data_IF_846315762399
#
_entry.id   IF_846315762399
#
_cell.length_a   1.000
_cell.length_b   1.000
_cell.length_c   1.000
_cell.angle_alpha   90.00
_cell.angle_beta   90.00
_cell.angle_gamma   90.00
#
_symmetry.space_group_name_H-M   'P 1'
#
loop_
_entity.id
_entity.type
_entity.pdbx_description
1 polymer ?
#
# COMPACT_ATOMS: atom_id res chain seq x y z
N UNK A 1 8.39 15.49 -7.40
CA UNK A 1 9.40 14.67 -6.73
C UNK A 1 10.70 15.00 -8.05
N UNK A 2 11.84 14.70 -7.48
CA UNK A 2 12.69 14.63 -8.61
C UNK A 2 13.06 13.28 -9.01
N UNK A 3 12.91 12.85 -10.22
CA UNK A 3 13.66 11.90 -10.71
C UNK A 3 14.36 10.90 -10.43
N UNK A 4 14.53 10.33 -8.91
CA UNK A 4 16.02 9.30 -8.87
C UNK A 4 16.56 9.04 -10.59
N UNK A 5 17.45 10.28 -10.94
CA UNK A 5 17.94 9.99 -12.05
C UNK A 5 19.29 9.41 -12.39
N UNK A 6 20.15 9.23 -11.10
CA UNK A 6 21.30 9.31 -10.93
C UNK A 6 21.95 8.39 -9.70
N UNK A 7 22.69 6.72 -9.81
CA UNK A 7 22.90 6.21 -9.15
C UNK A 7 23.21 6.75 -7.75
N UNK A 8 23.92 7.19 -6.90
CA UNK A 8 24.55 7.64 -5.77
C UNK A 8 23.21 8.43 -5.05
N UNK A 9 21.70 8.98 -5.52
CA UNK A 9 20.50 9.17 -5.01
C UNK A 9 19.84 8.00 -4.66
N UNK A 10 20.07 6.89 -5.52
CA UNK A 10 19.59 5.48 -5.08
C UNK A 10 20.51 5.08 -3.26
N UNK A 11 21.70 5.26 -3.98
CA UNK A 11 22.36 4.73 -2.81
C UNK A 11 22.26 5.18 -1.18
N UNK A 12 22.35 6.73 -1.61
CA UNK A 12 21.99 7.45 -0.50
C UNK A 12 19.96 7.34 0.49
N UNK A 13 19.52 7.50 -0.32
CA UNK A 13 17.85 6.62 -0.15
C UNK A 13 17.91 5.56 0.67
N UNK A 14 18.60 4.76 0.20
CA UNK A 14 19.19 3.44 1.06
C UNK A 14 19.88 3.18 1.84
N UNK A 15 21.17 3.75 2.13
CA UNK A 15 21.60 4.01 3.28
C UNK A 15 20.19 4.54 4.53
N UNK A 16 19.41 5.94 4.00
CA UNK A 16 18.73 6.70 5.05
C UNK A 16 17.32 5.56 5.16
N UNK A 17 16.87 4.68 4.55
CA UNK A 17 15.93 3.64 4.41
C UNK A 17 16.61 2.64 5.82
N UNK A 18 17.80 2.28 5.61
CA UNK A 18 18.11 0.96 5.99
C UNK A 18 18.51 1.45 7.47
N UNK A 19 19.17 3.23 7.91
CA UNK A 19 19.14 3.59 9.07
C UNK A 19 17.73 3.98 9.87
N UNK A 20 16.80 4.12 9.04
CA UNK A 20 15.82 4.83 9.67
C UNK A 20 14.39 3.85 10.23
N UNK A 21 14.53 2.91 9.24
CA UNK A 21 13.29 2.03 9.25
C UNK A 21 14.28 0.42 9.24
N UNK A 22 15.39 0.02 9.16
CA UNK A 22 15.90 -1.52 8.76
C UNK A 22 15.26 -2.11 8.42
N UNK A 23 14.30 -1.48 6.60
CA UNK A 23 14.00 -1.86 5.94
C UNK A 23 11.69 -2.16 6.07
N UNK A 24 11.66 -1.73 7.76
CA UNK A 24 10.43 -1.71 8.06
C UNK A 24 9.64 -0.82 6.97
N UNK A 25 8.61 -1.66 6.69
CA UNK A 25 7.31 -1.10 5.60
C UNK A 25 5.81 -1.27 6.05
N UNK A 26 4.83 -0.13 6.07
CA UNK A 26 3.97 -0.48 5.86
C UNK A 26 3.29 -1.69 5.08
N UNK A 27 2.32 -2.25 5.74
CA UNK A 27 1.75 -3.66 4.67
C UNK A 27 1.05 -3.06 3.51
N UNK A 28 1.06 -4.02 2.26
CA UNK A 28 0.28 -3.52 0.73
C UNK A 28 -0.88 -2.95 1.54
N UNK A 29 -1.59 -2.02 0.63
CA UNK A 29 -3.10 -1.71 0.74
C UNK A 29 -3.69 -2.57 -0.08
N UNK A 30 -3.99 -3.68 -0.21
CA UNK A 30 -4.54 -4.99 -0.70
C UNK A 30 -4.70 -5.63 0.26
N UNK A 31 -4.33 -5.87 1.65
CA UNK A 31 -4.10 -6.43 2.88
C UNK A 31 -4.89 -5.23 3.72
N UNK A 32 -4.77 -4.05 3.77
CA UNK A 32 -5.21 -3.22 4.87
C UNK A 32 -6.94 -2.90 4.28
N UNK A 33 -7.06 -3.16 2.99
CA UNK A 33 -8.30 -3.32 2.13
C UNK A 33 -9.41 -4.37 2.53
N UNK A 34 -8.47 -5.76 2.66
CA UNK A 34 -9.21 -6.97 3.11
C UNK A 34 -9.20 -6.92 4.73
N UNK A 35 -8.82 -6.24 5.30
CA UNK A 35 -8.98 -5.96 6.70
C UNK A 35 -10.21 -5.16 6.98
N UNK A 36 -10.15 -3.20 6.31
CA UNK A 36 -11.23 -2.86 6.69
C UNK A 36 -12.63 -3.29 6.07
N UNK A 37 -12.58 -4.17 4.87
CA UNK A 37 -13.93 -5.01 4.39
C UNK A 37 -14.09 -5.79 5.45
N UNK A 38 -13.20 -6.71 5.82
CA UNK A 38 -13.81 -7.36 7.64
C UNK A 38 -14.44 -7.11 8.45
N UNK A 39 -13.93 -5.87 8.75
CA UNK A 39 -14.40 -4.60 9.93
C UNK A 39 -15.63 -4.57 9.40
N UNK A 40 -16.32 -3.93 8.57
CA UNK A 40 -17.55 -3.15 7.91
C UNK A 40 -18.25 -4.77 7.71
N UNK A 41 -18.17 -5.80 7.13
CA UNK A 41 -18.84 -7.12 7.15
C UNK A 41 -19.45 -7.48 8.63
N UNK A 42 -17.95 -7.58 9.74
CA UNK A 42 -18.29 -8.06 11.03
C UNK A 42 -19.90 -7.03 11.52
N UNK A 43 -19.34 -5.71 11.25
CA UNK A 43 -20.26 -5.18 12.00
C UNK A 43 -21.43 -5.81 11.10
N UNK A 44 -21.98 -5.75 10.24
CA UNK A 44 -22.74 -5.99 9.31
C UNK A 44 -23.57 -7.23 9.24
N UNK A 45 -22.74 -8.15 9.25
CA UNK A 45 -23.37 -9.60 9.32
C UNK A 45 -22.85 -10.81 10.03
N UNK A 46 -21.97 -10.06 11.53
CA UNK A 46 -20.91 -10.76 12.08
C UNK A 46 -20.19 -11.29 12.08
N UNK A 47 -19.21 -11.50 12.58
CA UNK A 47 -17.85 -12.72 12.65
C UNK A 47 -17.81 -13.52 11.23
N UNK A 48 -16.69 -13.46 10.31
CA UNK A 48 -16.43 -14.28 9.58
C UNK A 48 -15.90 -15.90 10.54
N UNK A 49 -15.93 -16.75 10.40
CA UNK A 49 -15.32 -17.86 10.96
C UNK A 49 -14.77 -19.13 9.96
N UNK A 50 -13.44 -19.16 9.81
CA UNK A 50 -12.89 -18.97 10.16
C UNK A 50 -12.61 -16.92 10.04
N UNK A 51 -12.14 -16.26 10.85
CA UNK A 51 -12.09 -14.60 10.26
C UNK A 51 -9.97 -14.68 9.82
N UNK A 52 -9.94 -13.44 9.20
CA UNK A 52 -8.68 -13.56 8.87
C UNK A 52 -7.43 -13.64 10.20
N UNK A 53 -6.77 -14.51 9.66
CA UNK A 53 -5.38 -14.42 10.17
C UNK A 53 -4.75 -12.93 10.80
N UNK A 54 -4.09 -12.69 12.24
CA UNK A 54 -4.11 -11.13 12.24
C UNK A 54 -2.53 -10.97 11.53
N UNK A 55 -2.79 -9.44 11.38
CA UNK A 55 -1.61 -9.39 10.29
C UNK A 55 -0.98 -8.17 11.06
N UNK A 56 0.67 -8.26 10.88
CA UNK A 56 1.65 -7.16 11.98
C UNK A 56 1.47 -6.16 10.45
N UNK A 57 1.22 -4.86 11.24
CA UNK A 57 0.87 -3.75 10.19
C UNK A 57 2.30 -3.16 9.85
N UNK A 58 3.18 -3.60 10.45
CA UNK A 58 4.75 -2.88 10.45
C UNK A 58 5.67 -3.99 10.08
N UNK A 59 5.72 -4.40 8.88
CA UNK A 59 6.74 -5.23 8.77
C UNK A 59 8.04 -5.59 7.78
N UNK A 60 8.69 -6.13 7.61
CA UNK A 60 10.12 -5.94 6.93
C UNK A 60 9.91 -6.25 5.57
N UNK A 61 10.71 -5.36 4.78
CA UNK A 61 10.87 -5.74 3.10
C UNK A 61 9.97 -5.55 2.18
N UNK A 62 10.49 -4.89 0.87
CA UNK A 62 9.42 -5.15 -0.42
C UNK A 62 8.34 -6.16 -0.46
N UNK A 63 8.58 -7.12 0.41
CA UNK A 63 7.59 -8.43 0.15
C UNK A 63 6.46 -7.96 0.45
N UNK A 64 6.74 -7.42 1.85
CA UNK A 64 5.12 -7.01 2.61
C UNK A 64 4.46 -5.57 2.23
N UNK A 65 5.48 -4.53 1.19
CA UNK A 65 4.87 -3.57 0.91
C UNK A 65 4.20 -3.85 -0.37
N UNK A 66 4.38 -5.04 -1.43
CA UNK A 66 3.83 -5.14 -2.51
C UNK A 66 2.81 -6.11 -2.23
N UNK A 67 2.95 -7.01 -1.02
CA UNK A 67 1.33 -7.78 -0.94
C UNK A 67 1.36 -9.17 -1.31
N UNK A 68 2.98 -9.54 -1.58
CA UNK A 68 3.61 -10.92 -1.93
C UNK A 68 3.66 -11.71 -1.00
N UNK A 69 2.36 -11.84 -0.33
CA UNK A 69 2.33 -13.07 1.08
C UNK A 69 2.37 -14.50 0.41
N UNK A 70 2.49 -15.19 -0.75
CA UNK A 70 2.50 -16.62 -1.23
C UNK A 70 4.14 -16.68 -1.40
N UNK A 71 5.02 -15.38 -1.93
CA UNK A 71 5.93 -15.47 -1.63
C UNK A 71 6.90 -15.43 -0.06
N UNK A 72 6.31 -14.72 0.66
CA UNK A 72 6.60 -14.18 2.26
C UNK A 72 6.50 -15.56 2.58
N UNK A 73 5.17 -16.53 2.23
CA UNK A 73 5.20 -18.19 3.12
C UNK A 73 5.99 -18.77 2.56
N UNK A 74 6.66 -18.64 0.85
CA UNK A 74 7.85 -19.80 0.24
C UNK A 74 9.41 -19.25 1.45
N UNK A 75 9.08 -17.95 1.61
CA UNK A 75 10.33 -17.92 1.82
C UNK A 75 10.47 -18.64 3.42
N UNK A 76 9.88 -18.69 4.37
CA UNK A 76 9.53 -18.66 5.63
C UNK A 76 9.19 -20.10 5.66
N UNK A 77 8.51 -21.11 5.00
CA UNK A 77 8.75 -22.66 4.61
C UNK A 77 10.02 -22.45 4.61
N UNK A 78 11.12 -22.65 3.39
CA UNK A 78 12.55 -22.73 3.23
C UNK A 78 13.27 -22.76 4.10
N UNK A 79 12.89 -21.05 5.09
CA UNK A 79 13.59 -20.85 6.41
C UNK A 79 13.58 -22.32 7.20
N UNK A 80 11.93 -22.45 7.80
CA UNK A 80 11.40 -23.14 8.86
C UNK A 80 12.16 -24.78 8.73
N UNK A 81 11.96 -25.12 7.11
CA UNK A 81 12.56 -26.70 6.71
C UNK A 81 14.21 -26.38 7.03
N UNK A 82 14.74 -25.72 7.19
CA UNK A 82 16.46 -25.50 6.72
C UNK A 82 16.59 -25.40 8.35
N UNK A 83 16.06 -24.36 9.26
CA UNK A 83 16.09 -24.89 10.77
C UNK A 83 16.08 -25.93 11.41
N UNK A 84 15.00 -26.93 11.08
CA UNK A 84 14.59 -28.10 11.23
C UNK A 84 15.75 -28.87 10.74
N UNK A 85 16.23 -28.95 9.90
CA UNK A 85 17.54 -29.70 9.68
C UNK A 85 18.59 -29.16 9.98
N UNK A 86 19.07 -28.02 10.22
CA UNK A 86 20.46 -27.52 10.85
C UNK A 86 19.91 -28.73 12.15
N UNK A 87 19.37 -28.06 13.48
CA UNK A 87 18.95 -28.37 14.21
C UNK A 87 18.89 -30.19 14.84
N UNK A 88 19.03 -30.61 13.61
CA UNK A 88 18.50 -32.26 13.66
C UNK A 88 20.59 -32.53 13.28
N UNK A 89 21.15 -31.72 12.84
CA UNK A 89 22.46 -32.16 12.40
C UNK A 89 23.83 -31.59 13.32
N UNK A 90 23.44 -30.09 13.53
CA UNK A 90 23.99 -29.36 14.33
C UNK A 90 23.50 -28.28 15.35
N UNK A 91 23.08 -28.65 16.41
CA UNK A 91 22.05 -27.77 17.01
C UNK A 91 22.76 -26.43 17.28
N UNK A 92 23.64 -26.32 17.66
CA UNK A 92 24.26 -24.79 17.76
C UNK A 92 24.91 -24.02 16.60
N UNK A 93 24.32 -24.10 15.55
CA UNK A 93 24.54 -24.02 13.87
C UNK A 93 23.05 -23.83 13.96
N UNK A 94 22.38 -23.71 14.68
CA UNK A 94 20.91 -22.58 14.65
C UNK A 94 20.94 -20.93 14.33
N UNK A 95 21.56 -20.60 15.23
CA UNK A 95 22.23 -19.38 15.64
C UNK A 95 22.74 -19.03 14.60
N UNK A 96 23.99 -19.12 14.32
CA UNK A 96 24.87 -18.94 13.28
C UNK A 96 24.03 -19.04 11.43
N UNK A 97 22.67 -19.78 11.49
CA UNK A 97 22.13 -20.01 10.18
C UNK A 97 21.20 -18.34 10.18
N UNK A 98 20.45 -18.45 11.23
CA UNK A 98 19.28 -17.32 11.61
C UNK A 98 20.29 -15.92 10.96
N UNK A 99 21.49 -16.14 11.69
CA UNK A 99 21.99 -14.24 11.53
C UNK A 99 22.57 -14.22 9.89
N UNK A 100 22.67 -15.76 9.16
CA UNK A 100 23.24 -15.39 8.10
C UNK A 100 22.13 -15.32 6.99
N UNK A 101 21.11 -15.96 7.38
CA UNK A 101 19.74 -15.86 6.75
C UNK A 101 18.83 -14.27 7.02
N UNK A 102 19.38 -13.72 8.18
CA UNK A 102 18.74 -12.09 8.21
C UNK A 102 19.95 -11.23 7.63
N UNK A 103 21.00 -11.33 7.40
CA UNK A 103 22.35 -10.91 6.41
C UNK A 103 21.83 -10.65 5.32
N UNK A 104 21.22 -12.15 4.38
CA UNK A 104 20.67 -12.45 3.58
C UNK A 104 19.76 -11.18 2.67
N UNK A 105 18.46 -11.43 4.00
CA UNK A 105 17.08 -10.64 3.48
C UNK A 105 17.74 -9.13 3.60
N UNK A 106 18.85 -8.59 4.29
CA UNK A 106 19.17 -7.03 4.08
C UNK A 106 20.12 -6.99 2.62
N UNK A 107 20.76 -8.06 2.70
CA UNK A 107 21.02 -7.95 1.11
C UNK A 107 20.12 -7.95 -0.22
N UNK A 108 19.48 -8.13 -0.08
CA UNK A 108 18.20 -8.88 -0.92
C UNK A 108 17.71 -7.18 -0.73
N UNK A 109 17.07 -6.59 0.21
CA UNK A 109 16.45 -5.33 0.15
C UNK A 109 17.02 -4.00 -0.06
N UNK A 110 18.55 -4.43 -0.14
CA UNK A 110 19.65 -2.99 -0.52
C UNK A 110 20.05 -3.56 -1.96
N UNK A 111 19.84 -4.48 -2.67
CA UNK A 111 20.06 -4.91 -4.04
C UNK A 111 18.56 -4.42 -5.04
N UNK A 112 17.59 -4.40 -4.25
CA UNK A 112 16.15 -3.50 -4.64
C UNK A 112 16.00 -2.53 -4.91
N UNK A 113 16.78 -1.68 -3.74
CA UNK A 113 16.35 -0.04 -3.84
C UNK A 113 17.96 0.29 -4.97
N UNK A 114 18.77 -0.35 -4.78
CA UNK A 114 19.73 -0.06 -5.26
C UNK A 114 19.45 -0.21 -7.14
N UNK A 115 19.10 -1.00 -7.10
CA UNK A 115 17.59 -1.23 -8.72
C UNK A 115 19.03 -1.85 -9.99
N UNK A 116 18.11 -1.97 -11.06
CA UNK A 116 19.15 -2.89 -12.26
C UNK A 116 20.46 -2.37 -12.60
N UNK A 117 21.00 -1.31 -12.08
CA UNK A 117 22.06 -0.69 -12.83
C UNK A 117 23.27 -1.24 -12.46
N UNK A 118 23.26 -2.62 -11.62
CA UNK A 118 24.57 -2.69 -10.89
C UNK A 118 25.17 -3.90 -12.16
N UNK A 119 24.36 -4.09 -13.77
CA UNK A 119 24.99 -4.79 -14.32
C UNK A 119 25.41 -6.08 -14.50
N UNK A 120 25.19 -7.07 -12.96
CA UNK A 120 25.73 -8.91 -13.21
C UNK A 120 25.15 -9.89 -12.85
N UNK A 121 24.12 -9.81 -12.19
CA UNK A 121 23.23 -10.67 -11.57
C UNK A 121 21.80 -10.48 -11.74
N UNK A 122 21.32 -9.75 -12.81
CA UNK A 122 20.04 -10.22 -12.84
C UNK A 122 19.53 -11.38 -13.46
N UNK A 123 19.87 -12.39 -13.52
CA UNK A 123 19.63 -13.53 -13.47
C UNK A 123 18.97 -14.64 -12.31
N UNK A 124 19.51 -14.53 -11.46
CA UNK A 124 19.79 -14.70 -9.95
C UNK A 124 19.39 -14.84 -8.50
N UNK A 125 18.64 -13.45 -8.26
CA UNK A 125 17.99 -13.08 -7.22
C UNK A 125 16.68 -13.22 -6.43
N UNK A 126 15.88 -13.22 -7.61
CA UNK A 126 14.53 -12.83 -7.49
C UNK A 126 13.78 -13.18 -9.03
N UNK A 127 13.20 -15.26 -8.72
CA UNK A 127 12.80 -15.52 -9.98
C UNK A 127 11.03 -15.26 -9.88
N UNK A 128 10.58 -15.02 -8.74
CA UNK A 128 9.39 -14.89 -8.19
C UNK A 128 8.24 -13.79 -8.52
N UNK A 129 9.14 -12.74 -8.49
CA UNK A 129 8.00 -12.01 -8.54
C UNK A 129 8.74 -11.12 -9.92
N UNK A 130 7.91 -11.28 -10.62
CA UNK A 130 7.98 -10.63 -12.25
C UNK A 130 7.69 -9.12 -12.39
N UNK A 131 8.80 -8.17 -12.38
CA UNK A 131 8.67 -7.46 -12.56
C UNK A 131 8.22 -6.37 -13.65
N UNK A 132 8.09 -7.24 -14.20
CA UNK A 132 6.72 -7.34 -15.58
C UNK A 132 5.24 -6.95 -14.96
N UNK A 133 5.04 -7.91 -13.94
CA UNK A 133 3.42 -8.21 -13.97
C UNK A 133 2.97 -7.14 -12.95
N UNK A 134 4.13 -5.89 -11.93
CA UNK A 134 3.93 -5.09 -11.01
C UNK A 134 3.59 -3.75 -12.25
N UNK A 135 4.44 -3.84 -13.02
CA UNK A 135 4.47 -2.92 -13.87
C UNK A 135 3.26 -3.08 -14.80
N UNK A 136 2.69 -4.08 -15.46
CA UNK A 136 1.67 -4.33 -15.93
C UNK A 136 0.31 -3.80 -15.36
N UNK A 137 0.30 -3.93 -13.92
CA UNK A 137 -0.84 -3.55 -13.01
C UNK A 137 -0.73 -2.21 -12.68
N UNK A 138 0.52 -1.36 -12.48
CA UNK A 138 0.50 -0.31 -11.98
C UNK A 138 0.07 0.63 -13.48
N UNK A 139 0.04 -0.13 -14.93
CA UNK A 139 0.03 0.67 -16.00
C UNK A 139 -1.17 0.35 -16.20
N UNK A 140 -2.48 -0.57 -15.81
CA UNK A 140 -3.88 -0.83 -15.88
C UNK A 140 -4.52 0.07 -15.06
N UNK A 141 -3.66 0.71 -13.64
CA UNK A 141 -4.42 1.58 -12.69
C UNK A 141 -4.32 2.82 -13.34
N UNK A 142 -3.16 3.33 -13.42
CA UNK A 142 -2.89 4.72 -14.68
C UNK A 142 -3.95 4.58 -15.36
N UNK A 143 -4.41 3.91 -16.36
CA UNK A 143 -4.88 3.65 -17.48
C UNK A 143 -6.53 3.72 -16.62
N UNK A 144 -6.96 3.57 -15.52
CA UNK A 144 -8.43 3.40 -15.08
C UNK A 144 -8.42 4.88 -14.75
N UNK A 145 -7.25 5.69 -14.08
CA UNK A 145 -7.26 7.08 -14.08
C UNK A 145 -7.48 7.84 -15.35
N UNK A 146 -6.82 7.84 -16.32
CA UNK A 146 -6.74 8.53 -17.60
C UNK A 146 -8.18 8.13 -17.63
N UNK A 147 -8.74 7.25 -17.68
CA UNK A 147 -10.34 7.08 -18.57
C UNK A 147 -11.14 7.90 -17.87
N UNK A 148 -11.16 7.66 -16.02
CA UNK A 148 -11.71 8.50 -15.39
C UNK A 148 -11.25 9.89 -15.82
N UNK A 149 -10.41 10.48 -15.91
CA UNK A 149 -10.20 12.36 -16.48
C UNK A 149 -10.71 12.45 -17.72
N UNK A 150 -10.68 11.34 -18.76
CA UNK A 150 -11.70 11.72 -19.88
C UNK A 150 -13.00 11.41 -20.24
N UNK A 151 -13.32 10.60 -19.52
CA UNK A 151 -15.42 10.83 -18.96
C UNK A 151 -15.60 12.64 -18.48
N UNK A 152 -14.18 12.89 -17.30
CA UNK A 152 -14.63 13.88 -16.47
C UNK A 152 -14.33 14.95 -17.59
N UNK A 153 -13.77 14.86 -18.78
CA UNK A 153 -13.16 16.25 -19.86
C UNK A 153 -14.81 15.76 -21.05
N UNK A 154 -14.88 15.14 -20.78
CA UNK A 154 -16.15 14.61 -22.03
C UNK A 154 -17.98 15.22 -20.87
N UNK A 155 -17.41 15.50 -19.75
CA UNK A 155 -18.77 15.78 -19.07
C UNK A 155 -18.44 16.88 -17.65
N UNK A 156 -17.84 18.11 -17.70
CA UNK A 156 -17.33 19.45 -16.55
C UNK A 156 -17.83 19.23 -15.83
N UNK A 157 -19.16 19.00 -15.82
CA UNK A 157 -20.38 19.37 -15.02
C UNK A 157 -20.11 17.92 -13.69
N UNK A 158 -19.50 17.25 -14.29
CA UNK A 158 -19.29 16.06 -13.15
C UNK A 158 -18.02 16.46 -11.82
N UNK A 159 -17.13 17.64 -12.56
CA UNK A 159 -16.41 17.82 -11.62
C UNK A 159 -16.93 19.21 -10.48
N UNK A 160 -18.23 19.85 -11.19
CA UNK A 160 -18.82 20.58 -10.13
C UNK A 160 -19.68 19.62 -8.97
N UNK A 161 -18.96 19.66 -7.77
CA UNK A 161 -19.79 18.99 -6.90
C UNK A 161 -19.83 17.44 -6.71
N UNK A 162 -19.82 16.84 -7.60
CA UNK A 162 -19.80 15.39 -7.22
C UNK A 162 -18.54 14.21 -7.82
N UNK A 163 -17.53 15.40 -7.52
CA UNK A 163 -15.98 14.32 -7.98
C UNK A 163 -15.74 13.70 -7.29
N UNK A 164 -15.92 13.61 -6.32
CA UNK A 164 -15.60 12.86 -4.91
C UNK A 164 -16.52 11.26 -4.98
N UNK A 165 -17.75 11.60 -5.53
CA UNK A 165 -18.81 10.13 -5.45
C UNK A 165 -18.26 9.44 -6.97
N UNK A 166 -18.11 10.42 -8.14
CA UNK A 166 -17.46 9.37 -9.32
C UNK A 166 -15.95 8.56 -9.00
N UNK A 167 -15.08 9.29 -8.52
CA UNK A 167 -13.98 8.53 -8.21
C UNK A 167 -14.19 7.64 -6.96
N UNK A 168 -15.18 7.99 -5.82
CA UNK A 168 -15.23 6.76 -4.83
C UNK A 168 -16.14 5.47 -5.87
N UNK A 169 -16.79 5.72 -6.57
CA UNK A 169 -17.33 4.58 -7.41
C UNK A 169 -16.64 3.79 -7.66
N UNK A 170 -15.93 4.80 -8.58
CA UNK A 170 -14.84 4.12 -9.92
C UNK A 170 -14.02 2.97 -9.11
N UNK A 171 -13.48 3.94 -7.62
CA UNK A 171 -12.34 2.96 -6.91
C UNK A 171 -13.14 2.17 -6.05
N UNK A 172 -13.97 1.83 -5.80
CA UNK A 172 -14.90 1.18 -4.47
C UNK A 172 -14.76 -0.31 -6.16
N UNK A 173 -15.63 -0.27 -7.35
CA UNK A 173 -15.83 -1.05 -8.13
C UNK A 173 -14.85 -1.65 -8.62
N UNK A 174 -13.76 -0.77 -9.03
CA UNK A 174 -12.21 -1.37 -9.11
C UNK A 174 -11.31 -2.19 -8.21
N UNK A 175 -11.31 -1.91 -7.03
CA UNK A 175 -10.32 -1.87 -5.95
C UNK A 175 -11.28 -2.95 -4.84
N UNK A 176 -12.31 -2.23 -4.33
CA UNK A 176 -13.11 -3.04 -3.40
C UNK A 176 -13.50 -4.13 -3.66
N UNK A 177 -14.69 -3.72 -4.47
CA UNK A 177 -15.60 -4.85 -4.74
C UNK A 177 -15.26 -6.38 -4.87
N UNK A 178 -13.90 -6.52 -5.92
CA UNK A 178 -13.22 -7.53 -6.25
C UNK A 178 -13.00 -8.75 -4.65
N UNK A 179 -12.74 -8.30 -3.79
CA UNK A 179 -12.11 -8.39 -2.10
C UNK A 179 -13.21 -8.69 -1.46
N UNK A 180 -14.39 -7.68 -1.58
CA UNK A 180 -15.53 -8.03 -0.76
C UNK A 180 -16.39 -8.68 -1.39
N UNK A 181 -16.30 -9.37 -2.18
CA UNK A 181 -17.29 -10.35 -2.81
C UNK A 181 -16.72 -11.52 -2.92
N UNK A 182 -15.24 -11.97 -2.45
CA UNK A 182 -14.78 -13.39 -2.03
C UNK A 182 -15.28 -13.34 -0.55
N UNK A 183 -15.05 -12.09 0.36
CA UNK A 183 -15.54 -11.99 1.69
C UNK A 183 -16.96 -12.60 1.88
N UNK A 184 -18.07 -11.71 1.47
CA UNK A 184 -19.06 -12.62 1.21
C UNK A 184 -19.37 -13.69 0.57
N UNK A 185 -18.97 -13.99 -0.25
CA UNK A 185 -18.93 -15.51 -0.56
C UNK A 185 -18.56 -16.16 0.73
N UNK A 186 -17.50 -16.25 1.48
CA UNK A 186 -16.79 -16.93 2.57
C UNK A 186 -18.22 -17.16 3.76
N UNK A 187 -19.19 -15.70 4.22
CA UNK A 187 -20.19 -15.59 4.86
C UNK A 187 -21.68 -16.04 4.03
N UNK A 188 -21.05 -16.95 2.98
CA UNK A 188 -22.25 -17.19 2.64
C UNK A 188 -23.40 -16.28 1.81
N UNK A 189 -22.80 -15.15 1.39
CA UNK A 189 -23.93 -14.14 1.00
C UNK A 189 -23.66 -13.47 -0.45
N UNK A 190 -24.32 -13.69 -1.54
CA UNK A 190 -23.93 -13.25 -2.87
C UNK A 190 -24.31 -11.59 -3.32
N UNK A 191 -24.16 -10.64 -1.98
CA UNK A 191 -24.51 -9.16 -2.67
C UNK A 191 -24.44 -8.23 -0.87
N UNK A 192 -24.33 -7.31 -1.33
CA UNK A 192 -24.74 -6.31 -0.46
C UNK A 192 -26.38 -6.56 0.01
N UNK A 193 -26.71 -7.00 0.73
CA UNK A 193 -28.50 -7.17 1.28
C UNK A 193 -28.62 -5.88 1.61
N UNK A 194 -27.95 -4.62 2.28
CA UNK A 194 -28.26 -3.86 3.15
C UNK A 194 -28.29 -2.33 2.72
N UNK A 195 -27.67 -2.18 1.38
CA UNK A 195 -26.93 -0.79 0.81
C UNK A 195 -28.47 -0.15 0.28
N UNK A 196 -29.08 0.00 0.38
CA UNK A 196 -30.46 0.81 -0.44
C UNK A 196 -30.42 1.84 -0.71
N UNK A 197 -29.61 2.59 -0.53
CA UNK A 197 -29.27 4.48 -0.93
C UNK A 197 -27.57 4.34 -1.26
N UNK A 198 -27.73 5.49 -2.07
CA UNK A 198 -26.06 6.18 -2.21
C UNK A 198 -25.33 7.02 -1.20
N UNK A 199 -26.26 6.88 -0.52
CA UNK A 199 -25.72 7.60 1.24
C UNK A 199 -25.16 6.75 2.12
N UNK A 200 -25.68 5.70 2.13
CA UNK A 200 -25.04 4.81 2.89
C UNK A 200 -24.13 4.14 2.54
N UNK A 201 -23.78 3.82 1.07
CA UNK A 201 -22.94 3.36 0.07
C UNK A 201 -21.54 4.09 0.27
N UNK A 202 -21.80 5.42 0.41
CA UNK A 202 -21.16 6.34 0.75
C UNK A 202 -20.41 6.43 2.44
N UNK A 203 -21.24 6.25 3.26
CA UNK A 203 -20.66 6.29 4.63
C UNK A 203 -20.31 4.84 5.16
N UNK A 204 -20.45 3.82 4.17
CA UNK A 204 -19.55 2.96 4.66
C UNK A 204 -18.36 2.72 3.65
N UNK A 205 -17.96 3.28 2.69
CA UNK A 205 -16.50 3.40 2.47
C UNK A 205 -16.05 4.31 2.87
N UNK A 206 -16.93 5.74 3.42
CA UNK A 206 -15.71 6.60 4.33
C UNK A 206 -15.64 6.13 5.68
N UNK A 207 -16.37 5.07 6.20
CA UNK A 207 -16.12 4.64 7.08
C UNK A 207 -14.69 3.51 7.21
N UNK A 208 -14.01 3.35 5.86
CA UNK A 208 -13.18 2.39 6.00
C UNK A 208 -11.77 3.35 5.50
N UNK A 209 -11.02 4.00 6.69
CA UNK A 209 -10.00 4.65 6.31
C UNK A 209 -9.05 4.39 5.12
N UNK A 210 -8.53 3.95 5.34
CA UNK A 210 -7.75 3.85 3.54
C UNK A 210 -8.32 3.90 2.66
N UNK A 211 -9.92 3.47 2.45
CA UNK A 211 -10.79 3.81 1.68
C UNK A 211 -10.50 5.58 1.54
N UNK A 212 -10.96 6.02 2.40
CA UNK A 212 -11.15 7.75 2.58
C UNK A 212 -10.20 7.99 2.17
N UNK A 213 -9.08 8.32 2.82
CA UNK A 213 -8.03 8.65 2.33
C UNK A 213 -7.37 8.19 0.93
N UNK A 214 -7.76 7.43 0.17
CA UNK A 214 -7.63 7.45 -1.27
C UNK A 214 -8.27 7.41 -2.19
N UNK A 215 -9.28 7.93 -1.54
CA UNK A 215 -10.72 8.79 -2.55
C UNK A 215 -10.49 10.47 -2.44
N UNK A 216 -10.29 10.74 -0.85
CA UNK A 216 -9.72 11.85 -1.00
C UNK A 216 -8.75 12.52 -2.08
N UNK A 217 -7.12 11.52 -1.73
CA UNK A 217 -6.06 12.05 -2.68
C UNK A 217 -6.33 11.75 -4.11
N UNK A 218 -7.18 10.97 -4.90
CA UNK A 218 -7.30 11.14 -5.89
C UNK A 218 -8.38 11.97 -6.61
N UNK A 219 -9.46 11.95 -5.70
CA UNK A 219 -10.48 13.26 -5.81
C UNK A 219 -9.47 14.63 -6.01
N UNK A 220 -8.84 14.82 -5.34
CA UNK A 220 -7.68 15.96 -5.36
C UNK A 220 -6.80 15.82 -6.60
N UNK A 221 -5.98 15.17 -6.97
CA UNK A 221 -6.02 14.53 -8.53
C UNK A 221 -6.66 14.81 -9.52
N UNK A 222 -7.72 14.57 -9.47
CA UNK A 222 -8.83 14.89 -10.54
C UNK A 222 -9.10 16.45 -10.20
N UNK A 223 -9.66 17.00 -9.20
CA UNK A 223 -9.59 18.31 -9.19
C UNK A 223 -9.10 19.55 -10.16
N UNK A 224 -7.65 19.06 -9.98
CA UNK A 224 -6.35 19.71 -10.91
C UNK A 224 -6.85 19.54 -11.95
N UNK A 225 -7.42 20.12 -13.05
CA UNK A 225 -7.12 19.53 -14.65
C UNK A 225 -6.07 19.87 -15.49
N UNK A 226 -5.04 20.54 -15.15
CA UNK A 226 -3.99 20.72 -15.50
C UNK A 226 -3.04 19.20 -14.75
N UNK A 227 -3.50 18.59 -14.11
CA UNK A 227 -2.40 17.70 -13.57
C UNK A 227 -2.72 16.74 -14.51
N UNK A 228 -1.37 15.73 -14.62
CA UNK A 228 -0.83 14.65 -15.89
C UNK A 228 -0.70 13.97 -14.69
N UNK A 229 -1.37 13.01 -15.25
CA UNK A 229 -1.98 11.28 -14.33
C UNK A 229 -0.04 10.45 -14.53
N UNK A 230 0.58 10.38 -13.45
CA UNK A 230 1.57 9.52 -13.86
C UNK A 230 1.48 7.89 -13.17
N UNK A 231 2.75 7.00 -13.53
CA UNK A 231 2.57 5.98 -12.21
C UNK A 231 2.87 5.92 -11.36
N UNK A 232 3.49 7.29 -10.87
CA UNK A 232 4.17 7.60 -9.21
C UNK A 232 3.35 8.43 -8.66
N UNK A 233 2.52 8.98 -9.26
CA UNK A 233 1.19 9.20 -8.33
C UNK A 233 -0.04 7.55 -8.09
N UNK A 234 0.22 7.12 -8.77
CA UNK A 234 -0.48 5.49 -8.03
C UNK A 234 0.05 4.91 -7.11
N UNK A 235 1.06 5.02 -6.78
CA UNK A 235 2.42 4.40 -5.97
C UNK A 235 1.89 5.59 -4.84
N UNK A 236 2.28 6.95 -4.46
CA UNK A 236 1.98 7.89 -3.65
C UNK A 236 0.67 7.65 -2.85
N UNK A 237 -0.24 7.64 -3.93
CA UNK A 237 -1.88 7.30 -3.54
C UNK A 237 -2.15 6.08 -2.88
N UNK A 238 -1.51 5.32 -3.57
CA UNK A 238 -1.25 3.52 -2.20
C UNK A 238 -0.58 3.39 -1.03
N UNK A 239 0.23 4.15 -1.10
CA UNK A 239 1.45 4.49 0.01
C UNK A 239 0.77 5.18 1.34
N UNK A 240 0.19 6.30 0.64
CA UNK A 240 -0.66 7.00 1.12
C UNK A 240 -2.07 7.00 1.88
N UNK A 241 -2.58 5.99 1.31
CA UNK A 241 -3.63 5.80 1.00
C UNK A 241 -3.41 4.48 2.79
N UNK A 242 -2.22 3.86 3.05
CA UNK A 242 -2.29 3.25 4.09
C UNK A 242 -1.45 3.75 5.43
N UNK A 243 -0.09 4.54 5.15
CA UNK A 243 0.65 5.71 5.80
C UNK A 243 -0.77 6.19 6.70
N UNK A 244 -1.46 7.07 6.14
CA UNK A 244 -2.28 8.00 6.59
C UNK A 244 -3.25 7.80 7.86
N UNK A 245 -4.34 6.75 7.49
CA UNK A 245 -4.55 6.10 8.67
C UNK A 245 -4.72 5.55 9.58
N UNK A 246 -2.86 5.09 9.94
CA UNK A 246 -1.99 3.93 10.56
C UNK A 246 -0.78 4.49 11.17
N UNK A 247 -0.77 5.29 11.27
CA UNK A 247 0.83 6.03 11.63
C UNK A 247 0.40 7.55 12.34
N UNK A 248 1.13 7.72 13.19
CA UNK A 248 0.94 9.15 13.92
C UNK A 248 1.15 10.04 13.19
N UNK A 249 2.42 9.84 12.16
CA UNK A 249 3.02 11.01 11.60
C UNK A 249 3.35 10.23 10.42
N UNK A 250 3.17 11.20 8.76
CA UNK A 250 3.54 10.96 7.71
C UNK A 250 4.57 11.86 7.28
N UNK A 251 5.12 11.56 6.90
CA UNK A 251 6.20 12.80 6.36
C UNK A 251 5.92 12.56 4.43
N UNK A 252 5.97 13.43 3.60
CA UNK A 252 5.91 13.24 2.14
C UNK A 252 6.16 14.60 1.47
N UNK A 253 5.78 14.37 0.61
CA UNK A 253 5.87 15.27 -0.82
C UNK A 253 5.22 16.46 -0.39
N UNK A 254 5.83 18.20 -0.49
CA UNK A 254 5.22 19.18 -0.23
C UNK A 254 3.38 19.15 -0.99
N UNK A 255 3.29 19.20 -2.07
CA UNK A 255 2.03 19.28 -2.87
C UNK A 255 1.03 17.82 -2.06
N UNK A 256 1.57 16.65 -1.73
CA UNK A 256 0.35 16.08 -0.81
C UNK A 256 0.09 16.34 0.57
N UNK A 257 1.42 16.67 1.39
CA UNK A 257 1.18 17.08 2.51
C UNK A 257 0.01 18.53 2.97
N UNK A 258 0.45 19.59 1.59
CA UNK A 258 -0.42 20.78 1.57
C UNK A 258 -1.94 20.24 1.52
N UNK A 259 -2.21 19.17 0.61
CA UNK A 259 -3.47 18.75 0.56
C UNK A 259 -4.07 17.97 1.38
N UNK A 260 -3.49 17.32 1.75
CA UNK A 260 -3.63 16.56 3.28
C UNK A 260 -4.02 17.33 4.64
N UNK A 261 -3.61 18.35 4.45
CA UNK A 261 -4.08 19.36 5.62
C UNK A 261 -5.14 20.07 5.00
N UNK A 262 -5.10 20.56 3.86
CA UNK A 262 -6.07 21.56 3.35
C UNK A 262 -7.13 21.22 3.03
N UNK A 263 -7.40 19.57 2.94
CA UNK A 263 -8.94 18.69 2.63
C UNK A 263 -9.21 17.98 3.96
N UNK A 264 -8.39 18.88 5.31
CA UNK A 264 -8.65 18.24 6.36
C UNK A 264 -8.67 16.34 6.57
N UNK A 265 -8.06 16.19 5.72
CA UNK A 265 -7.92 14.72 5.54
C UNK A 265 -6.88 14.29 7.08
N UNK A 266 -5.63 15.11 6.95
CA UNK A 266 -4.89 14.51 8.49
C UNK A 266 -5.80 14.71 9.98
N UNK A 267 -6.62 16.14 9.79
CA UNK A 267 -7.46 15.71 10.92
C UNK A 267 -8.51 15.06 10.98
N UNK A 268 -8.94 14.42 9.55
CA UNK A 268 -10.44 13.38 10.28
C UNK A 268 -9.62 11.97 10.71
N UNK A 269 -8.20 11.55 10.28
CA UNK A 269 -7.51 10.65 10.36
C UNK A 269 -6.72 10.21 11.56
N UNK A 270 -6.46 11.89 12.55
CA UNK A 270 -5.72 11.96 13.59
C UNK A 270 -4.25 11.78 13.11
N UNK A 271 -4.27 12.75 12.11
CA UNK A 271 -2.92 11.64 11.48
C UNK A 271 -1.40 13.42 11.72
N UNK A 272 -0.43 13.55 11.78
CA UNK A 272 0.00 14.41 11.37
C UNK A 272 0.89 14.65 10.24
N UNK A 273 0.56 15.28 9.25
CA UNK A 273 1.13 15.15 7.63
C UNK A 273 2.32 16.46 7.73
N UNK A 274 3.42 16.26 7.14
CA UNK A 274 4.58 16.81 6.85
C UNK A 274 4.85 17.06 5.49
N UNK A 275 5.82 17.86 5.12
CA UNK A 275 7.14 17.64 4.45
C UNK A 275 8.50 17.82 4.73
N UNK A 276 8.31 18.54 6.29
CA UNK A 276 9.88 18.81 6.45
C UNK A 276 10.36 18.13 7.39
N UNK A 277 11.26 17.52 7.28
CA UNK A 277 12.00 16.39 8.53
C UNK A 277 12.21 17.35 9.83
N UNK A 278 13.05 18.36 9.45
CA UNK A 278 13.07 19.41 10.68
C UNK A 278 12.14 19.61 11.68
N UNK A 279 10.49 19.85 11.28
CA UNK A 279 9.61 19.82 11.95
C UNK A 279 9.16 18.52 12.68
N UNK A 280 9.97 17.24 12.39
CA UNK A 280 9.53 15.70 13.13
C UNK A 280 9.87 16.08 14.55
N UNK A 281 11.45 16.81 15.18
CA UNK A 281 11.73 17.05 16.14
C UNK A 281 10.62 17.77 17.45
N UNK A 282 10.22 18.68 16.72
CA UNK A 282 9.03 19.39 17.47
C UNK A 282 7.91 18.63 17.64
N UNK A 283 7.54 17.56 17.11
CA UNK A 283 6.18 16.86 17.01
C UNK A 283 6.58 15.82 17.98
N UNK A 284 7.86 15.28 18.19
CA UNK A 284 8.47 14.53 19.09
C UNK A 284 8.72 14.69 20.19
N UNK A 285 8.59 15.52 20.29
CA UNK A 285 9.01 16.13 22.14
C UNK A 285 7.67 16.33 22.74
#
# INVERSE_FOLDING_TARGET
MAKIRQEYQRYDLRQVVELLSEYRVVVSPVQVIDREIEAVLDKSYGPNVPGLDPVQYIDRGWVRALGAEDYAADIEAIRAREVDRIASLAPDGVELFEEIFQGFQFFKERAILDGPNWAARRESLVPYVQVADIARIMDARLKQELSLRDAFDLNPSCRRGRIRDYVMTRSVKDDYMPIMAVQLARRGRDGLEFYETRERMRELFDSMPGCDAMVTLKTMYHRNVEHRWAINDIYDIDALSVAMPYCDIVLTDGAVANQANTSQLADRLDVVVSNQLDSLWEILD
#
